data_IF_743912881378
#
_entry.id   IF_743912881378
#
_cell.length_a   1.000
_cell.length_b   1.000
_cell.length_c   1.000
_cell.angle_alpha   90.00
_cell.angle_beta   90.00
_cell.angle_gamma   90.00
#
_symmetry.space_group_name_H-M   'P 1'
#
loop_
_entity.id
_entity.type
_entity.pdbx_description
1 polymer ?
#
# COMPACT_ATOMS: atom_id res chain seq x y z
N UNK A 1 -0.28 22.54 -18.50
CA UNK A 1 0.13 21.26 -18.29
C UNK A 1 -0.61 20.55 -18.07
N UNK A 2 -0.94 19.36 -18.43
CA UNK A 2 -1.80 18.16 -18.03
C UNK A 2 -0.98 17.06 -17.84
N UNK A 3 -1.21 16.39 -15.99
CA UNK A 3 -0.25 15.25 -15.70
C UNK A 3 -1.20 14.66 -15.59
N UNK A 4 -0.44 13.42 -15.79
CA UNK A 4 -1.33 11.65 -15.45
C UNK A 4 -0.21 10.78 -13.93
N UNK A 5 -1.00 11.19 -12.83
CA UNK A 5 -0.34 10.55 -11.81
C UNK A 5 -0.71 9.28 -11.44
N UNK A 6 0.44 8.42 -11.53
CA UNK A 6 -0.08 6.81 -11.11
C UNK A 6 1.30 6.53 -9.95
N UNK A 7 1.17 5.29 -9.07
CA UNK A 7 2.22 5.15 -8.09
C UNK A 7 1.86 3.19 -7.61
N UNK A 8 2.38 2.74 -6.60
CA UNK A 8 2.14 1.75 -6.35
C UNK A 8 1.44 0.72 -7.25
N UNK A 9 2.20 0.31 -8.37
CA UNK A 9 1.72 -0.72 -9.02
C UNK A 9 1.98 -1.83 -8.54
N UNK A 10 2.88 -2.67 -7.84
CA UNK A 10 2.94 -3.70 -7.36
C UNK A 10 3.25 -4.85 -8.21
N UNK A 11 4.11 -4.96 -9.71
CA UNK A 11 4.02 -5.94 -10.27
C UNK A 11 4.30 -7.15 -9.74
N UNK A 12 3.55 -7.63 -10.02
CA UNK A 12 3.86 -9.64 -9.85
C UNK A 12 3.39 -9.78 -8.19
N UNK A 13 2.59 -8.67 -7.44
CA UNK A 13 2.04 -8.95 -6.44
C UNK A 13 1.17 -9.96 -6.52
N UNK A 14 1.67 -10.89 -5.54
CA UNK A 14 0.56 -12.32 -4.92
C UNK A 14 -0.16 -12.04 -3.67
N UNK A 15 -1.87 -11.91 -3.50
CA UNK A 15 -2.43 -11.66 -2.62
C UNK A 15 -3.48 -12.98 -1.95
N UNK A 16 -2.83 -13.77 -0.77
CA UNK A 16 -3.15 -14.59 -0.12
C UNK A 16 -3.16 -15.93 -1.27
N UNK A 17 -1.91 -16.06 -1.77
CA UNK A 17 -1.36 -17.04 -2.91
C UNK A 17 -2.20 -17.17 -4.14
N UNK A 18 -2.77 -15.79 -4.53
CA UNK A 18 -3.35 -15.83 -5.94
C UNK A 18 -2.37 -14.80 -6.62
N UNK A 19 -2.17 -14.77 -8.09
CA UNK A 19 -1.04 -14.24 -8.78
C UNK A 19 -2.20 -12.78 -9.17
N UNK A 20 -1.88 -11.71 -9.07
CA UNK A 20 -2.47 -10.94 -9.51
C UNK A 20 -1.94 -10.23 -10.84
N UNK A 21 -0.80 -11.12 -11.75
CA UNK A 21 -0.39 -10.74 -12.70
C UNK A 21 -1.30 -10.20 -14.24
N UNK A 22 -2.50 -11.17 -13.99
CA UNK A 22 -3.51 -11.26 -14.89
C UNK A 22 -4.60 -10.04 -15.18
N UNK A 23 -4.76 -9.59 -13.95
CA UNK A 23 -5.83 -8.45 -13.42
C UNK A 23 -5.02 -7.05 -13.15
N UNK A 24 -3.55 -6.71 -13.45
CA UNK A 24 -2.68 -5.89 -13.17
C UNK A 24 -2.60 -5.61 -14.49
N UNK A 25 -2.42 -6.65 -15.44
CA UNK A 25 -2.22 -6.06 -17.39
C UNK A 25 -3.48 -6.19 -17.95
N UNK A 26 -4.70 -6.30 -17.41
CA UNK A 26 -6.37 -6.05 -17.54
C UNK A 26 -6.28 -4.33 -17.31
N UNK A 27 -5.65 -4.17 -15.94
CA UNK A 27 -5.92 -2.75 -15.72
C UNK A 27 -5.33 -1.64 -16.70
N UNK A 28 -4.04 -2.24 -16.52
CA UNK A 28 -2.47 -1.49 -17.41
C UNK A 28 -3.09 -1.46 -18.99
N UNK A 29 -3.77 -1.88 -19.49
CA UNK A 29 -4.57 -2.11 -20.58
C UNK A 29 -5.23 -0.56 -21.03
N UNK A 30 -5.96 -0.54 -19.33
CA UNK A 30 -7.01 0.63 -19.25
C UNK A 30 -6.35 2.02 -18.67
N UNK A 31 -5.32 1.73 -18.55
CA UNK A 31 -4.40 3.04 -18.42
C UNK A 31 -4.32 3.70 -19.33
N UNK A 32 -3.86 2.74 -20.56
CA UNK A 32 -3.07 3.16 -21.58
C UNK A 32 -4.13 3.79 -21.94
N UNK A 33 -5.23 3.12 -22.49
CA UNK A 33 -6.57 3.69 -22.85
C UNK A 33 -6.73 5.23 -22.60
N UNK A 34 -6.58 5.02 -21.30
CA UNK A 34 -6.97 6.93 -20.24
C UNK A 34 -5.88 7.60 -20.55
N UNK A 35 -4.67 7.58 -21.09
CA UNK A 35 -3.35 8.30 -21.27
C UNK A 35 -3.62 8.35 -22.66
N UNK A 36 -3.77 7.37 -23.60
CA UNK A 36 -4.74 8.40 -25.11
C UNK A 36 -5.43 8.65 -25.66
N UNK A 37 -6.96 8.61 -24.68
CA UNK A 37 -7.96 9.63 -24.47
C UNK A 37 -8.15 10.74 -23.94
N UNK A 38 -7.29 10.95 -23.01
CA UNK A 38 -6.95 12.11 -21.92
C UNK A 38 -5.68 13.17 -22.50
N UNK A 39 -4.48 12.42 -23.03
CA UNK A 39 -3.42 12.79 -23.75
C UNK A 39 -2.88 13.67 -22.61
N UNK A 40 -2.16 13.17 -21.51
CA UNK A 40 -1.52 13.94 -20.61
C UNK A 40 0.13 14.39 -21.43
N UNK A 41 0.34 15.76 -20.75
CA UNK A 41 1.76 16.31 -21.70
C UNK A 41 3.00 15.34 -20.75
N UNK A 42 2.55 15.48 -19.44
CA UNK A 42 3.77 13.79 -19.04
C UNK A 42 3.24 12.76 -17.86
N UNK A 43 3.66 11.97 -17.75
CA UNK A 43 3.38 10.92 -16.57
C UNK A 43 4.02 10.65 -15.67
N UNK A 44 3.64 10.58 -14.68
CA UNK A 44 4.31 10.65 -12.83
C UNK A 44 3.92 9.24 -12.55
N UNK A 45 4.93 8.20 -12.52
CA UNK A 45 5.07 6.83 -11.80
C UNK A 45 5.88 7.18 -10.37
N UNK A 46 5.44 7.30 -9.23
CA UNK A 46 5.70 8.21 -7.74
C UNK A 46 5.81 6.58 -7.15
N UNK A 47 6.49 5.57 -7.54
CA UNK A 47 7.21 4.68 -6.56
C UNK A 47 6.53 3.63 -6.42
N UNK A 48 7.18 1.96 -6.04
CA UNK A 48 6.40 0.81 -6.12
C UNK A 48 6.24 0.39 -7.49
N UNK A 49 7.33 0.20 -8.21
CA UNK A 49 6.57 0.08 -9.49
C UNK A 49 6.52 -1.57 -9.21
N UNK A 50 7.84 -2.05 -8.54
CA UNK A 50 7.50 -3.65 -8.32
C UNK A 50 7.36 -4.27 -6.70
N UNK A 51 6.44 -5.48 -6.69
CA UNK A 51 6.26 -5.92 -5.38
C UNK A 51 7.22 -5.95 -4.72
N UNK A 52 8.56 -5.92 -5.03
CA UNK A 52 9.90 -6.90 -5.24
C UNK A 52 10.66 -6.28 -4.77
N UNK A 53 12.22 -6.25 -4.03
CA UNK A 53 13.47 -5.84 -4.52
C UNK A 53 13.80 -6.55 -6.05
N UNK A 54 13.68 -7.55 -5.72
CA UNK A 54 13.94 -8.69 -7.19
C UNK A 54 12.16 -9.47 -7.23
N UNK A 55 12.17 -8.56 -8.89
CA UNK A 55 10.66 -8.96 -9.56
C UNK A 55 10.42 -10.20 -10.20
N UNK A 56 9.71 -11.35 -10.59
CA UNK A 56 9.89 -12.11 -11.35
C UNK A 56 9.73 -11.73 -12.57
N UNK A 57 10.63 -12.35 -13.62
CA UNK A 57 10.47 -12.23 -14.84
C UNK A 57 9.36 -11.72 -15.85
N UNK A 58 8.28 -12.26 -15.28
CA UNK A 58 6.65 -12.03 -16.02
C UNK A 58 6.52 -10.38 -15.27
N UNK A 59 6.19 -9.92 -14.36
CA UNK A 59 6.44 -8.39 -13.81
C UNK A 59 7.40 -7.87 -14.45
N UNK A 60 8.72 -7.99 -14.74
CA UNK A 60 9.09 -7.14 -15.69
C UNK A 60 8.93 -6.73 -17.39
N UNK A 61 8.80 -8.08 -17.88
CA UNK A 61 8.67 -8.02 -19.49
C UNK A 61 6.91 -7.48 -19.39
N UNK A 62 5.89 -7.12 -18.41
CA UNK A 62 4.66 -6.91 -18.25
C UNK A 62 4.76 -4.74 -17.85
N UNK A 63 6.33 -4.46 -17.02
CA UNK A 63 6.64 -3.36 -17.34
C UNK A 63 7.03 -2.84 -17.90
N UNK A 64 7.75 -3.87 -19.02
CA UNK A 64 8.62 -3.13 -20.07
C UNK A 64 7.48 -2.74 -21.20
N UNK A 65 6.69 -3.79 -21.82
CA UNK A 65 5.86 -3.38 -22.25
C UNK A 65 4.88 -2.05 -21.88
N UNK A 66 4.22 -2.14 -20.93
CA UNK A 66 3.73 -0.88 -20.60
C UNK A 66 4.61 0.19 -20.44
N UNK A 67 5.77 0.17 -20.30
CA UNK A 67 6.51 1.47 -20.45
C UNK A 67 6.60 1.85 -21.87
N UNK A 68 7.23 1.02 -22.39
CA UNK A 68 7.41 1.19 -24.08
C UNK A 68 6.18 2.13 -24.47
N UNK A 69 4.94 1.38 -23.99
CA UNK A 69 3.72 2.24 -24.97
C UNK A 69 3.31 3.71 -24.43
N UNK A 70 3.53 3.69 -22.75
CA UNK A 70 3.50 4.66 -22.19
C UNK A 70 4.13 5.74 -22.66
N UNK A 71 5.47 5.63 -23.44
CA UNK A 71 6.74 6.54 -23.78
C UNK A 71 6.31 7.14 -25.16
N UNK A 72 5.66 6.21 -26.05
CA UNK A 72 4.60 6.61 -27.07
C UNK A 72 3.84 7.94 -27.41
N UNK A 73 3.05 7.94 -26.08
CA UNK A 73 1.64 8.81 -25.79
C UNK A 73 2.95 10.00 -25.06
N UNK A 74 3.55 9.54 -23.83
CA UNK A 74 3.90 11.43 -23.22
C UNK A 74 5.58 11.05 -22.70
N UNK A 75 6.44 12.21 -22.21
CA UNK A 75 7.61 11.91 -21.31
C UNK A 75 6.56 11.34 -20.05
N UNK A 76 7.54 10.22 -20.07
CA UNK A 76 7.72 9.88 -18.46
C UNK A 76 8.75 9.91 -17.29
N UNK A 77 7.76 10.22 -16.35
CA UNK A 77 9.00 10.25 -15.00
C UNK A 77 9.01 9.47 -13.72
N UNK A 78 9.67 8.89 -13.29
CA UNK A 78 9.67 7.73 -12.75
C UNK A 78 10.56 7.65 -11.65
N UNK A 79 10.16 7.66 -10.18
CA UNK A 79 10.91 7.25 -9.05
C UNK A 79 10.61 6.01 -8.40
N UNK A 80 11.98 5.24 -7.91
CA UNK A 80 11.66 4.14 -6.87
C UNK A 80 11.26 4.43 -5.65
N UNK A 81 10.03 3.28 -4.94
CA UNK A 81 9.68 3.01 -3.77
C UNK A 81 10.25 2.37 -2.98
N UNK A 82 9.76 2.00 -1.91
CA UNK A 82 10.54 1.53 -0.69
C UNK A 82 10.18 -0.21 -1.50
N UNK A 83 9.58 -0.69 -1.95
CA UNK A 83 9.59 -2.05 -2.59
C UNK A 83 10.83 -2.09 -3.80
N UNK A 84 10.61 -1.18 -4.33
CA UNK A 84 12.01 -0.85 -5.43
C UNK A 84 13.16 -1.10 -5.06
N UNK A 85 14.24 -1.28 -6.04
CA UNK A 85 15.70 -1.23 -5.81
C UNK A 85 15.89 -0.23 -6.80
N UNK A 86 16.20 1.01 -5.82
CA UNK A 86 16.37 2.21 -6.86
C UNK A 86 17.77 2.04 -7.78
N UNK A 87 18.76 1.38 -7.43
CA UNK A 87 19.86 0.51 -8.42
C UNK A 87 19.40 -0.07 -9.88
N UNK A 88 18.80 -1.18 -9.49
CA UNK A 88 17.85 -1.90 -10.74
C UNK A 88 17.22 -1.21 -11.58
N UNK A 89 15.99 0.05 -10.71
CA UNK A 89 15.10 0.77 -11.74
C UNK A 89 15.94 1.73 -12.39
N UNK A 90 17.27 2.14 -11.88
CA UNK A 90 17.70 3.22 -12.20
C UNK A 90 18.87 2.81 -13.71
N UNK A 91 19.04 1.35 -13.66
CA UNK A 91 19.45 1.06 -14.87
C UNK A 91 19.20 0.84 -16.09
N UNK A 92 19.83 1.45 -17.19
CA UNK A 92 20.15 1.93 -18.63
C UNK A 92 19.49 3.70 -18.33
N UNK A 93 19.25 4.06 -17.21
CA UNK A 93 18.47 5.45 -17.64
C UNK A 93 18.89 6.72 -18.19
N UNK A 94 20.06 6.63 -18.57
CA UNK A 94 20.77 7.35 -19.68
C UNK A 94 20.11 7.15 -20.98
N UNK A 95 20.04 5.92 -21.24
CA UNK A 95 19.44 5.50 -22.98
C UNK A 95 18.23 6.02 -22.62
N UNK A 96 17.07 5.51 -21.50
CA UNK A 96 16.01 5.88 -21.59
C UNK A 96 15.46 6.91 -21.50
N UNK A 97 16.04 8.24 -21.44
CA UNK A 97 16.24 9.61 -21.52
C UNK A 97 15.97 9.70 -23.06
N UNK A 98 16.48 9.27 -24.06
CA UNK A 98 16.51 9.67 -25.33
C UNK A 98 14.94 8.95 -26.17
N UNK A 99 14.19 8.21 -25.18
CA UNK A 99 12.95 7.29 -25.28
C UNK A 99 11.72 8.09 -24.40
N UNK A 100 12.55 9.71 -23.71
CA UNK A 100 11.70 9.99 -23.35
C UNK A 100 11.14 9.85 -21.58
N UNK A 101 11.94 8.81 -21.47
CA UNK A 101 11.46 8.09 -19.94
C UNK A 101 12.60 8.34 -18.86
N UNK A 102 12.63 9.31 -17.86
CA UNK A 102 13.20 9.82 -17.04
C UNK A 102 13.10 8.96 -15.77
N UNK A 103 13.86 8.66 -15.18
CA UNK A 103 14.26 7.46 -14.07
C UNK A 103 15.10 8.20 -13.51
N UNK A 104 14.59 8.03 -11.78
CA UNK A 104 15.33 9.00 -10.43
C UNK A 104 16.58 8.28 -10.48
N UNK A 105 17.97 8.74 -10.55
CA UNK A 105 18.96 8.10 -10.06
C UNK A 105 19.05 7.37 -8.46
N UNK A 106 20.02 6.49 -8.40
CA UNK A 106 19.87 6.27 -6.51
C UNK A 106 20.31 7.81 -6.48
N UNK A 107 20.11 7.95 -5.01
CA UNK A 107 19.70 9.46 -4.18
C UNK A 107 21.62 9.31 -4.05
N UNK A 108 22.28 10.51 -4.39
CA UNK A 108 23.71 10.71 -4.19
C UNK A 108 23.73 12.62 -3.07
N UNK A 109 22.22 12.82 -3.02
CA UNK A 109 22.32 14.35 -2.29
C UNK A 109 21.91 15.18 -3.22
N UNK A 110 21.63 14.61 -4.07
CA UNK A 110 20.66 15.83 -5.21
C UNK A 110 19.23 14.96 -5.89
N UNK A 111 18.80 16.38 -5.87
CA UNK A 111 16.80 15.69 -6.46
C UNK A 111 17.42 16.22 -7.69
N UNK A 112 17.47 15.06 -8.40
CA UNK A 112 17.47 15.40 -10.03
C UNK A 112 15.85 16.04 -10.31
N UNK A 113 15.45 16.39 -11.90
CA UNK A 113 14.85 17.23 -11.77
C UNK A 113 14.97 16.87 -13.34
N UNK A 114 13.50 17.32 -14.47
CA UNK A 114 13.16 17.40 -15.79
C UNK A 114 12.10 18.41 -15.82
N UNK A 115 12.99 19.77 -16.85
CA UNK A 115 11.99 20.44 -17.06
C UNK A 115 11.27 19.97 -18.61
N UNK A 116 9.89 20.76 -18.36
CA UNK A 116 9.13 20.87 -19.72
C UNK A 116 8.24 22.16 -19.71
N UNK A 117 7.69 22.09 -20.63
CA UNK A 117 7.05 23.93 -20.73
C UNK A 117 5.90 23.92 -21.92
N UNK A 118 5.05 24.33 -21.22
CA UNK A 118 3.49 24.57 -21.90
C UNK A 118 3.36 25.92 -22.03
N UNK A 119 2.21 26.23 -22.24
CA UNK A 119 1.21 27.94 -23.10
C UNK A 119 1.87 28.54 -21.48
N UNK A 120 1.81 28.66 -20.40
CA UNK A 120 2.47 29.05 -19.09
C UNK A 120 3.70 28.82 -18.99
N UNK A 121 4.89 28.88 -19.64
CA UNK A 121 6.26 28.62 -19.24
C UNK A 121 6.75 27.29 -18.71
N UNK A 122 7.93 27.32 -18.20
CA UNK A 122 8.25 26.10 -17.93
C UNK A 122 8.01 25.46 -16.59
N UNK A 123 7.71 24.43 -16.94
CA UNK A 123 7.48 23.09 -15.38
C UNK A 123 8.82 22.35 -15.29
N UNK A 124 9.03 22.53 -13.70
CA UNK A 124 10.51 21.67 -13.43
C UNK A 124 9.70 20.52 -12.61
N UNK A 125 9.62 18.99 -13.25
CA UNK A 125 9.49 17.82 -12.48
C UNK A 125 10.72 17.39 -11.63
N UNK A 126 10.51 17.67 -10.51
CA UNK A 126 11.96 17.14 -9.54
C UNK A 126 11.45 15.72 -8.66
N UNK A 127 12.42 14.65 -9.10
CA UNK A 127 12.47 13.41 -8.91
C UNK A 127 12.89 12.70 -7.61
N UNK A 128 12.23 13.00 -6.87
CA UNK A 128 12.86 12.02 -5.01
C UNK A 128 12.29 10.88 -4.80
N UNK A 129 13.38 10.10 -4.90
CA UNK A 129 13.03 8.26 -4.97
C UNK A 129 12.62 8.61 -2.99
N UNK A 130 12.13 7.25 -2.92
CA UNK A 130 12.57 6.75 -1.35
C UNK A 130 13.23 6.87 -0.53
N UNK A 131 13.43 7.64 0.77
CA UNK A 131 14.49 7.99 1.12
C UNK A 131 14.14 7.72 2.59
N UNK A 132 14.85 7.14 3.49
CA UNK A 132 15.05 6.85 5.33
C UNK A 132 16.20 7.85 5.29
N UNK A 133 15.77 8.52 7.14
CA UNK A 133 16.77 9.26 7.13
C UNK A 133 18.31 8.90 7.18
N UNK A 134 18.63 7.73 6.75
CA UNK A 134 19.99 6.90 6.67
C UNK A 134 20.69 7.35 5.30
N UNK A 135 20.14 7.00 4.28
CA UNK A 135 20.35 7.90 3.02
C UNK A 135 20.62 8.92 2.60
N UNK A 136 20.06 10.19 3.61
CA UNK A 136 20.51 11.30 3.15
C UNK A 136 21.57 11.74 4.18
N UNK A 137 21.36 11.35 5.61
CA UNK A 137 22.68 11.23 6.34
C UNK A 137 23.97 10.82 5.83
N UNK A 138 24.09 10.10 5.12
CA UNK A 138 25.21 9.30 4.53
C UNK A 138 25.95 10.86 3.22
N UNK A 139 25.05 11.51 2.67
CA UNK A 139 25.18 12.54 1.83
C UNK A 139 25.71 13.72 2.54
N UNK A 140 24.87 14.21 3.88
CA UNK A 140 24.71 15.02 4.24
C UNK A 140 25.29 14.66 5.96
N UNK A 141 26.64 14.67 6.45
CA UNK A 141 26.77 13.81 7.97
C UNK A 141 26.23 14.87 8.70
N UNK A 142 27.24 16.73 8.38
CA UNK A 142 27.23 17.22 9.43
C UNK A 142 25.74 17.88 9.59
N UNK A 143 24.53 17.67 8.73
CA UNK A 143 23.58 18.23 9.01
C UNK A 143 22.51 17.43 10.20
N UNK A 144 21.87 18.56 10.92
CA UNK A 144 21.46 17.71 12.14
C UNK A 144 20.05 17.42 11.27
N UNK A 145 19.33 16.21 11.77
CA UNK A 145 18.68 14.87 11.65
C UNK A 145 18.49 14.19 12.54
N UNK A 146 17.44 14.71 13.03
CA UNK A 146 16.31 13.83 14.59
C UNK A 146 15.52 13.08 13.64
N UNK A 147 14.41 13.71 12.38
CA UNK A 147 13.35 13.00 12.03
C UNK A 147 13.39 12.77 10.39
N UNK A 148 12.40 11.31 10.02
CA UNK A 148 12.45 11.25 8.64
C UNK A 148 12.11 12.85 7.89
N UNK A 149 10.99 13.70 8.64
CA UNK A 149 10.32 14.78 8.16
C UNK A 149 12.08 15.99 8.02
N UNK A 150 12.84 15.88 8.88
CA UNK A 150 14.23 16.76 8.95
C UNK A 150 15.07 16.38 7.47
N UNK A 151 15.65 15.03 7.59
CA UNK A 151 15.64 14.18 6.73
C UNK A 151 15.37 14.65 4.97
N UNK A 152 13.63 14.66 4.65
CA UNK A 152 13.31 15.00 3.81
C UNK A 152 13.79 16.80 3.05
N UNK A 153 13.22 17.43 4.58
CA UNK A 153 13.97 19.01 4.02
C UNK A 153 14.94 18.87 3.82
N UNK A 154 16.13 18.41 4.51
CA UNK A 154 17.65 18.51 3.67
C UNK A 154 17.70 18.00 2.60
N UNK A 155 16.93 16.98 2.02
CA UNK A 155 17.35 16.71 0.66
C UNK A 155 16.78 17.35 -0.17
N UNK A 156 15.65 18.41 -0.21
CA UNK A 156 14.71 19.53 -0.89
C UNK A 156 15.73 20.66 -0.77
N UNK A 157 16.54 20.62 0.11
CA UNK A 157 16.82 22.09 0.12
C UNK A 157 17.51 22.78 -0.69
N UNK A 158 18.63 22.25 -1.82
CA UNK A 158 18.61 22.49 -2.99
C UNK A 158 17.73 22.75 -3.33
N UNK A 159 16.99 23.03 -3.49
CA UNK A 159 15.48 23.19 -4.68
C UNK A 159 15.32 24.86 -4.40
N UNK A 160 15.80 25.65 -5.70
CA UNK A 160 15.13 26.67 -5.47
C UNK A 160 13.73 26.94 -6.47
N UNK A 161 12.39 27.14 -5.38
CA UNK A 161 11.45 27.04 -5.50
C UNK A 161 10.84 28.96 -6.00
N UNK A 162 11.85 29.79 -5.86
CA UNK A 162 11.72 30.98 -5.95
C UNK A 162 11.79 31.43 -7.20
N UNK A 163 12.52 30.71 -8.11
CA UNK A 163 12.82 30.61 -9.92
C UNK A 163 11.57 31.58 -10.24
N UNK A 164 10.62 31.23 -10.02
CA UNK A 164 8.88 32.01 -11.15
C UNK A 164 9.13 31.07 -11.66
N UNK A 165 9.17 29.55 -11.77
CA UNK A 165 8.72 28.85 -12.77
C UNK A 165 7.52 27.44 -11.89
N UNK A 166 6.90 26.65 -12.55
CA UNK A 166 6.14 25.71 -11.45
C UNK A 166 6.99 24.72 -11.14
N UNK A 167 6.80 24.22 -10.12
CA UNK A 167 7.16 23.38 -9.29
C UNK A 167 6.54 21.88 -9.38
N UNK A 168 6.20 20.66 -9.89
CA UNK A 168 5.99 19.88 -9.72
C UNK A 168 6.87 18.52 -8.86
N UNK A 169 6.90 18.23 -7.93
CA UNK A 169 7.42 16.59 -6.77
C UNK A 169 6.57 15.64 -6.84
N UNK A 170 7.41 14.65 -7.81
CA UNK A 170 7.48 13.32 -7.45
C UNK A 170 8.25 12.96 -6.12
N UNK A 171 7.03 12.07 -5.01
CA UNK A 171 7.56 11.55 -3.85
C UNK A 171 7.08 10.48 -3.48
N UNK A 172 7.90 9.33 -2.64
CA UNK A 172 7.27 7.85 -2.17
C UNK A 172 7.54 8.11 -0.57
N UNK A 173 6.78 8.87 0.01
CA UNK A 173 6.50 8.98 1.42
C UNK A 173 5.52 8.66 2.42
N UNK A 174 5.41 8.42 3.38
CA UNK A 174 4.35 8.34 4.57
C UNK A 174 4.57 9.86 4.78
N UNK A 175 3.07 10.52 4.45
CA UNK A 175 2.84 12.04 5.22
C UNK A 175 1.79 12.09 6.27
N UNK A 176 2.40 12.05 7.54
CA UNK A 176 1.63 12.44 8.69
C UNK A 176 0.10 13.04 8.75
N UNK A 177 -0.83 12.10 9.32
CA UNK A 177 -2.35 12.72 9.33
C UNK A 177 -3.17 11.83 8.19
N UNK A 178 -2.03 11.35 7.41
CA UNK A 178 -3.06 10.48 5.80
C UNK A 178 -3.25 8.96 6.53
N UNK A 179 -4.47 8.63 6.03
CA UNK A 179 -5.04 6.90 5.80
C UNK A 179 -3.99 5.95 5.99
N UNK A 180 -3.78 5.00 6.43
CA UNK A 180 -3.38 3.60 5.77
C UNK A 180 -4.24 2.21 6.04
N UNK A 181 -3.83 1.57 5.05
CA UNK A 181 -4.38 0.56 4.62
C UNK A 181 -3.72 -0.28 5.06
N UNK A 182 -3.77 -1.97 5.71
CA UNK A 182 -3.35 -3.41 5.94
C UNK A 182 -2.36 -3.63 5.02
N UNK A 183 -2.45 -3.65 3.84
CA UNK A 183 -1.18 -3.64 2.88
C UNK A 183 -0.03 -3.32 2.43
N UNK A 184 0.03 -1.87 3.00
CA UNK A 184 1.01 -0.67 3.34
C UNK A 184 1.98 -1.63 4.72
N UNK A 185 3.44 -1.18 4.35
CA UNK A 185 4.44 -1.30 5.60
C UNK A 185 4.13 -0.64 6.32
N UNK A 186 4.17 -1.02 8.18
CA UNK A 186 4.24 -0.73 9.30
C UNK A 186 5.92 -0.50 9.67
N UNK A 187 6.21 1.03 9.32
CA UNK A 187 7.01 1.30 10.28
C UNK A 187 7.18 0.79 11.63
N UNK A 188 8.46 0.54 12.34
CA UNK A 188 8.09 0.36 14.48
C UNK A 188 8.31 1.98 14.47
N UNK A 189 6.96 2.53 15.36
CA UNK A 189 7.29 3.46 15.99
C UNK A 189 7.09 4.85 15.31
N UNK A 190 6.39 5.20 14.20
CA UNK A 190 5.98 6.19 13.31
C UNK A 190 7.50 6.93 13.09
N UNK A 191 8.88 6.30 12.86
CA UNK A 191 9.84 7.05 12.71
C UNK A 191 9.80 7.26 11.23
N UNK A 192 9.07 6.89 10.30
CA UNK A 192 9.49 7.52 8.92
C UNK A 192 8.04 8.45 8.47
N UNK A 193 7.36 8.75 9.44
CA UNK A 193 6.44 10.22 8.81
C UNK A 193 6.80 11.38 8.58
N UNK A 194 6.32 11.61 7.56
CA UNK A 194 6.95 13.14 7.05
C UNK A 194 5.68 14.06 7.51
N UNK A 195 6.06 15.39 7.81
CA UNK A 195 5.01 16.41 7.43
C UNK A 195 4.90 17.28 6.57
N UNK A 196 3.53 17.37 6.15
CA UNK A 196 2.76 18.21 4.68
C UNK A 196 3.73 19.14 4.31
N UNK A 197 3.80 19.89 5.95
CA UNK A 197 5.08 21.71 5.42
C UNK A 197 6.38 21.25 4.61
N UNK A 198 6.98 20.22 4.83
CA UNK A 198 7.75 20.18 3.53
C UNK A 198 7.86 19.93 2.52
N UNK A 199 6.65 20.44 1.78
CA UNK A 199 6.69 20.14 0.17
C UNK A 199 5.51 21.68 0.03
N UNK A 200 5.73 22.42 1.19
CA UNK A 200 5.14 24.08 0.92
C UNK A 200 5.82 24.57 -0.12
N UNK A 201 5.46 24.96 -1.02
CA UNK A 201 5.96 25.85 -2.43
C UNK A 201 5.86 25.59 -3.47
N UNK A 202 6.03 23.69 -3.35
CA UNK A 202 5.55 23.13 -4.59
C UNK A 202 3.84 23.52 -5.72
N UNK A 203 3.86 23.66 -6.67
CA UNK A 203 2.33 23.88 -7.27
C UNK A 203 1.66 22.54 -7.86
N UNK A 204 2.47 21.12 -7.49
CA UNK A 204 2.24 20.05 -7.19
C UNK A 204 3.04 19.05 -6.31
N UNK A 205 2.47 18.08 -5.24
CA UNK A 205 3.14 16.99 -4.94
C UNK A 205 2.42 15.74 -5.38
N UNK A 206 3.13 14.65 -6.02
CA UNK A 206 2.56 13.51 -6.51
C UNK A 206 3.26 12.81 -5.05
N UNK A 207 2.76 11.88 -4.95
CA UNK A 207 2.85 11.17 -3.82
C UNK A 207 2.56 9.70 -4.18
N UNK A 208 3.38 8.45 -3.87
CA UNK A 208 2.89 7.07 -3.52
C UNK A 208 3.03 6.35 -2.70
N UNK A 209 3.42 5.39 -2.42
CA UNK A 209 3.45 4.90 -1.28
C UNK A 209 1.98 4.19 -0.04
N UNK A 210 0.94 5.02 -0.03
CA UNK A 210 -0.45 4.67 0.42
C UNK A 210 -1.50 3.98 -0.90
N UNK A 211 -1.78 3.33 -0.54
CA UNK A 211 -2.90 2.38 -1.59
C UNK A 211 -4.39 3.25 -1.94
N UNK A 212 -4.84 4.19 -0.51
CA UNK A 212 -6.18 4.49 -0.70
C UNK A 212 -6.02 6.29 -1.76
N UNK A 213 -6.41 6.42 -2.34
CA UNK A 213 -6.69 7.54 -3.47
C UNK A 213 -7.13 8.91 -1.94
N UNK A 214 -5.85 9.87 -1.62
CA UNK A 214 -6.59 10.89 -0.74
C UNK A 214 -5.42 12.18 -0.75
N UNK A 215 -6.02 12.95 -0.38
CA UNK A 215 -5.03 14.52 0.04
C UNK A 215 -4.48 14.03 1.40
N UNK A 216 -2.77 14.86 1.25
CA UNK A 216 -2.17 14.27 2.33
C UNK A 216 -1.80 16.15 3.21
N UNK A 217 -2.78 16.64 3.75
CA UNK A 217 -2.64 18.15 4.34
C UNK A 217 -3.43 19.24 3.47
N UNK A 218 -2.36 19.52 2.48
CA UNK A 218 -2.97 20.48 1.12
C UNK A 218 -3.78 19.87 -0.12
N UNK A 219 -4.50 20.81 -0.57
CA UNK A 219 -4.62 20.43 -1.62
C UNK A 219 -4.16 19.90 -3.07
N UNK A 220 -2.89 20.70 -2.76
CA UNK A 220 -1.77 19.98 -3.90
C UNK A 220 -0.84 19.12 -3.72
N UNK A 221 -1.45 18.37 -2.45
CA UNK A 221 -0.07 17.43 -2.23
C UNK A 221 -1.60 15.83 -2.14
N UNK A 222 -0.95 15.24 -2.91
CA UNK A 222 -2.28 14.13 -2.89
C UNK A 222 -1.11 12.78 -3.53
N UNK A 223 -1.89 11.40 -2.65
CA UNK A 223 -1.24 10.63 -3.30
C UNK A 223 -2.89 9.77 -3.82
N UNK A 224 -2.13 8.84 -5.81
CA UNK A 224 -3.02 8.68 -6.23
C UNK A 224 -3.86 6.97 -6.18
N UNK A 225 -2.65 6.54 -5.05
CA UNK A 225 -3.45 5.40 -4.66
C UNK A 225 -3.04 4.03 -5.76
N UNK A 226 -3.13 3.18 -5.06
CA UNK A 226 -2.85 1.73 -6.14
C UNK A 226 -4.39 1.60 -6.99
N UNK A 227 -3.44 1.34 -8.48
CA UNK A 227 -4.79 0.68 -9.75
C UNK A 227 -5.12 -0.43 -9.35
N UNK A 228 -5.01 -1.47 -8.41
CA UNK A 228 -6.14 -1.90 -7.92
C UNK A 228 -5.60 -2.92 -6.37
N UNK A 229 -6.75 -3.22 -6.01
CA UNK A 229 -7.25 -3.52 -4.29
C UNK A 229 -6.26 -5.08 -3.66
N UNK A 230 -5.29 -4.77 -3.14
CA UNK A 230 -4.09 -5.49 -2.94
C UNK A 230 -4.63 -6.00 -1.13
N UNK A 231 -5.44 -5.55 -0.60
CA UNK A 231 -6.21 -6.57 0.65
C UNK A 231 -7.26 -5.81 1.06
N UNK A 232 -7.82 -6.99 1.62
CA UNK A 232 -9.12 -6.88 2.04
C UNK A 232 -9.88 -5.43 3.07
N UNK A 233 -8.72 -5.15 3.59
CA UNK A 233 -8.65 -3.34 4.40
C UNK A 233 -9.24 -2.51 2.96
N UNK A 234 -9.12 -2.74 1.49
CA UNK A 234 -9.36 -1.65 0.54
C UNK A 234 -10.38 -2.16 -0.21
N UNK A 235 -11.30 -2.85 0.22
CA UNK A 235 -12.51 -3.69 -0.36
C UNK A 235 -13.70 -2.65 -0.69
N UNK A 236 -13.75 -1.10 0.34
CA UNK A 236 -14.61 -0.20 -0.33
C UNK A 236 -13.70 0.85 -0.91
N UNK A 237 -12.23 0.98 -1.20
CA UNK A 237 -11.14 1.97 -2.39
C UNK A 237 -12.11 1.73 -3.72
N UNK A 238 -12.45 3.24 -4.20
CA UNK A 238 -12.24 3.36 -5.50
C UNK A 238 -11.05 3.75 -6.22
N UNK A 239 -10.96 2.76 -6.79
CA UNK A 239 -9.79 3.13 -7.63
C UNK A 239 -9.44 3.38 -8.81
N UNK A 240 -8.51 4.64 -9.32
CA UNK A 240 -8.34 5.55 -10.31
C UNK A 240 -7.22 6.26 -10.45
N UNK A 241 -6.85 6.59 -11.78
CA UNK A 241 -6.02 7.48 -12.35
C UNK A 241 -6.35 8.95 -11.93
N UNK A 242 -5.11 9.66 -11.01
CA UNK A 242 -5.55 10.82 -11.12
C UNK A 242 -4.73 11.48 -12.10
N UNK A 243 -5.74 12.68 -12.36
CA UNK A 243 -4.79 13.72 -13.45
C UNK A 243 -4.49 15.25 -12.91
N UNK A 244 -3.57 16.42 -12.84
CA UNK A 244 -3.10 16.86 -12.41
C UNK A 244 -3.34 18.31 -13.48
N UNK A 245 -3.79 19.19 -13.44
CA UNK A 245 -4.38 20.50 -14.67
C UNK A 245 -3.22 21.44 -14.33
N UNK A 246 -2.00 21.84 -14.07
CA UNK A 246 -2.03 22.91 -14.14
C UNK A 246 -1.68 24.07 -15.21
N UNK A 247 -2.69 25.29 -14.79
CA UNK A 247 -2.38 26.40 -14.94
C UNK A 247 -1.50 27.73 -14.82
N UNK A 248 -1.52 28.93 -14.94
CA UNK A 248 -0.94 29.57 -14.39
C UNK A 248 0.15 29.10 -12.64
N UNK A 249 0.73 29.57 -12.25
CA UNK A 249 1.42 29.34 -11.48
C UNK A 249 0.49 29.52 -10.09
N UNK A 250 0.47 28.59 -8.96
CA UNK A 250 -0.91 28.64 -8.47
C UNK A 250 -2.16 28.49 -8.49
N UNK A 251 -2.36 27.91 -9.91
CA UNK A 251 -3.66 27.41 -10.98
C UNK A 251 -3.22 25.80 -10.82
N UNK A 252 -4.21 25.36 -9.88
CA UNK A 252 -4.23 23.60 -9.98
C UNK A 252 -5.39 23.46 -9.99
N UNK A 253 -6.17 22.32 -11.16
CA UNK A 253 -7.18 21.64 -10.67
C UNK A 253 -6.86 19.76 -11.19
N UNK A 254 -7.57 18.98 -9.67
CA UNK A 254 -7.44 18.28 -10.05
C UNK A 254 -8.74 17.15 -10.48
N UNK A 255 -8.61 15.57 -11.22
CA UNK A 255 -9.58 15.09 -11.50
C UNK A 255 -9.36 13.72 -11.18
N UNK A 256 -9.93 12.74 -11.68
CA UNK A 256 -9.66 11.69 -11.38
C UNK A 256 -10.60 10.39 -12.25
N UNK A 257 -10.23 9.46 -13.00
CA UNK A 257 -10.54 8.43 -13.85
C UNK A 257 -10.81 7.15 -13.14
N UNK A 258 -12.06 6.77 -12.93
CA UNK A 258 -12.17 4.96 -12.64
C UNK A 258 -11.58 4.02 -13.04
N UNK A 259 -10.87 3.07 -12.60
CA UNK A 259 -10.34 1.93 -13.35
C UNK A 259 -11.57 0.79 -12.27
N UNK A 260 -11.64 -0.23 -13.59
CA UNK A 260 -12.23 -1.16 -13.13
C UNK A 260 -10.91 -2.55 -13.29
N UNK A 261 -11.44 -3.02 -11.87
CA UNK A 261 -10.82 -4.47 -11.85
C UNK A 261 -11.60 -5.75 -12.57
N UNK A 262 -10.93 -6.61 -13.41
CA UNK A 262 -11.60 -7.69 -13.98
C UNK A 262 -12.23 -8.80 -13.13
N UNK A 263 -11.89 -8.79 -11.67
CA UNK A 263 -12.54 -9.61 -10.60
C UNK A 263 -11.78 -8.68 -9.04
N UNK A 264 -13.06 -8.14 -8.90
CA UNK A 264 -13.53 -7.29 -7.61
C UNK A 264 -13.27 -8.10 -6.65
N UNK A 265 -12.55 -7.16 -5.05
CA UNK A 265 -11.91 -7.83 -4.04
C UNK A 265 -13.33 -7.56 -3.43
N UNK A 266 -13.73 -8.31 -2.33
CA UNK A 266 -15.27 -8.26 -2.13
C UNK A 266 -15.71 -9.15 -0.62
N UNK A 267 -15.39 -8.84 0.56
CA UNK A 267 -15.78 -9.76 1.35
C UNK A 267 -17.35 -9.69 1.79
N UNK A 268 -17.60 -10.85 2.09
CA UNK A 268 -18.93 -11.30 2.35
C UNK A 268 -18.78 -12.33 3.92
N UNK A 269 -20.01 -11.80 4.59
CA UNK A 269 -20.15 -12.47 5.88
C UNK A 269 -22.04 -12.98 5.47
N UNK A 270 -22.20 -14.43 6.62
CA UNK A 270 -23.48 -15.19 6.96
C UNK A 270 -22.95 -16.08 7.29
N UNK A 271 -24.31 -16.99 6.76
CA UNK A 271 -24.20 -18.52 7.31
C UNK A 271 -23.77 -19.43 5.92
N UNK A 272 -23.68 -20.45 6.40
CA UNK A 272 -22.94 -21.17 4.64
C UNK A 272 -24.70 -21.20 4.15
N UNK A 273 -25.68 -21.65 4.75
CA UNK A 273 -26.53 -21.79 4.15
C UNK A 273 -26.84 -20.66 3.39
N UNK A 274 -27.03 -19.39 4.02
CA UNK A 274 -27.34 -18.34 3.28
C UNK A 274 -26.56 -17.92 2.00
N UNK A 275 -24.78 -17.80 2.25
CA UNK A 275 -24.25 -17.85 1.61
C UNK A 275 -24.37 -18.98 0.15
N UNK A 276 -24.51 -19.41 0.08
CA UNK A 276 -25.41 -20.78 -0.57
C UNK A 276 -26.13 -21.45 -1.26
N UNK A 277 -27.26 -20.21 -0.56
CA UNK A 277 -28.81 -19.72 -1.48
C UNK A 277 -28.55 -19.32 -3.14
N UNK A 278 -29.45 -19.47 -3.98
CA UNK A 278 -28.94 -19.27 -5.19
C UNK A 278 -29.49 -18.06 -5.47
N UNK A 279 -30.28 -17.44 -4.61
CA UNK A 279 -30.65 -15.87 -4.70
C UNK A 279 -29.97 -15.13 -4.41
N UNK A 280 -28.54 -15.28 -3.55
CA UNK A 280 -27.94 -14.90 -2.53
C UNK A 280 -26.46 -14.42 -3.89
N UNK A 281 -26.12 -15.11 -4.77
CA UNK A 281 -25.28 -14.88 -5.67
C UNK A 281 -26.01 -14.99 -7.33
N UNK A 282 -26.93 -15.65 -7.66
CA UNK A 282 -27.48 -15.22 -8.70
C UNK A 282 -27.71 -14.09 -9.61
N UNK A 283 -26.80 -13.84 -10.62
CA UNK A 283 -26.85 -12.40 -11.18
C UNK A 283 -26.47 -10.72 -10.65
N UNK A 284 -25.61 -11.96 -9.58
CA UNK A 284 -24.51 -10.94 -9.15
C UNK A 284 -23.00 -11.08 -9.72
N UNK A 285 -21.62 -10.26 -9.63
CA UNK A 285 -20.71 -10.78 -9.97
C UNK A 285 -19.81 -11.46 -8.28
N UNK A 286 -20.00 -12.20 -7.64
CA UNK A 286 -20.04 -12.62 -6.75
C UNK A 286 -18.85 -13.85 -6.80
N UNK A 287 -19.73 -14.61 -7.96
CA UNK A 287 -18.92 -15.72 -8.44
C UNK A 287 -17.49 -15.34 -9.13
N UNK A 288 -17.39 -13.97 -9.88
CA UNK A 288 -16.26 -13.87 -10.51
C UNK A 288 -15.18 -12.70 -9.79
N UNK A 289 -15.77 -12.90 -8.50
CA UNK A 289 -14.88 -12.02 -7.67
C UNK A 289 -14.12 -12.60 -6.42
N UNK A 290 -12.73 -11.70 -5.92
CA UNK A 290 -12.16 -12.33 -5.24
C UNK A 290 -12.51 -12.05 -3.63
N UNK A 291 -13.19 -13.12 -3.07
CA UNK A 291 -13.84 -13.13 -1.40
C UNK A 291 -12.76 -13.82 -0.44
N UNK A 292 -13.11 -12.79 0.67
CA UNK A 292 -13.16 -13.15 1.88
C UNK A 292 -14.36 -13.48 2.21
N UNK A 293 -14.48 -14.91 2.72
CA UNK A 293 -15.73 -15.39 2.84
C UNK A 293 -15.74 -14.96 4.63
N UNK A 294 -16.41 -15.13 5.67
CA UNK A 294 -16.72 -15.03 7.17
C UNK A 294 -18.14 -15.52 7.32
N UNK A 295 -18.02 -16.87 7.96
CA UNK A 295 -19.13 -17.58 8.22
C UNK A 295 -19.48 -17.00 9.60
N UNK A 296 -20.74 -17.13 9.96
CA UNK A 296 -20.94 -17.31 11.13
C UNK A 296 -22.12 -18.10 11.84
N UNK A 297 -21.42 -19.60 11.49
CA UNK A 297 -22.37 -20.67 11.78
C UNK A 297 -21.47 -20.99 13.13
N UNK A 298 -22.28 -21.03 13.79
CA UNK A 298 -21.69 -21.45 15.45
C UNK A 298 -21.21 -22.97 15.04
N UNK A 299 -21.63 -24.27 14.95
CA UNK A 299 -21.05 -24.91 13.92
C UNK A 299 -19.50 -24.80 12.91
N UNK A 300 -18.63 -25.84 12.78
CA UNK A 300 -17.59 -25.46 12.04
C UNK A 300 -18.48 -26.78 11.02
N UNK A 301 -18.61 -26.12 9.37
CA UNK A 301 -19.23 -26.19 8.50
C UNK A 301 -18.17 -27.35 7.93
N UNK A 302 -18.28 -28.60 7.55
CA UNK A 302 -17.40 -29.79 6.83
C UNK A 302 -16.92 -29.45 5.35
N UNK A 303 -15.68 -29.15 5.21
CA UNK A 303 -15.07 -29.04 4.24
C UNK A 303 -15.44 -27.40 3.61
N UNK A 304 -15.92 -26.30 4.20
CA UNK A 304 -16.71 -25.52 3.74
C UNK A 304 -15.90 -25.04 2.83
N UNK A 305 -14.56 -24.62 2.72
CA UNK A 305 -13.75 -24.10 1.57
C UNK A 305 -14.22 -24.73 0.24
N UNK A 306 -14.25 -26.30 0.21
CA UNK A 306 -14.14 -27.21 -1.14
C UNK A 306 -15.54 -26.97 -1.66
N UNK A 307 -16.34 -26.87 -0.52
CA UNK A 307 -18.14 -26.27 -0.57
C UNK A 307 -19.02 -25.40 -1.15
N UNK A 308 -18.01 -24.04 -0.53
CA UNK A 308 -17.98 -22.97 -1.23
C UNK A 308 -17.79 -22.49 -2.56
N UNK A 309 -16.67 -23.30 -2.74
CA UNK A 309 -15.70 -23.12 -4.20
C UNK A 309 -16.10 -23.67 -5.17
N UNK A 310 -17.60 -24.29 -5.04
CA UNK A 310 -18.70 -24.61 -6.31
C UNK A 310 -19.26 -23.87 -6.54
N UNK A 311 -19.65 -22.91 -5.85
CA UNK A 311 -19.98 -21.73 -6.56
C UNK A 311 -19.04 -20.22 -6.50
N UNK A 312 -18.23 -19.95 -5.61
CA UNK A 312 -17.24 -19.10 -5.58
C UNK A 312 -15.90 -19.76 -5.51
N UNK A 313 -15.47 -20.17 -6.43
CA UNK A 313 -14.32 -19.74 -7.23
C UNK A 313 -12.49 -19.83 -7.10
N UNK A 314 -13.06 -18.17 -6.83
CA UNK A 314 -12.34 -16.96 -5.85
C UNK A 314 -11.77 -16.62 -5.00
N UNK A 315 -12.27 -18.08 -3.95
CA UNK A 315 -12.02 -17.69 -2.47
C UNK A 315 -10.65 -17.27 -1.82
N UNK A 316 -10.25 -16.38 -1.58
CA UNK A 316 -8.66 -15.89 -1.47
C UNK A 316 -8.41 -15.96 -0.06
N UNK A 317 -9.57 -16.30 1.05
CA UNK A 317 -9.85 -16.17 2.65
C UNK A 317 -11.17 -16.59 3.53
N UNK A 318 -10.98 -17.50 4.30
CA UNK A 318 -12.11 -18.25 4.66
C UNK A 318 -12.14 -18.02 6.19
N UNK A 319 -12.68 -17.55 6.80
CA UNK A 319 -12.72 -16.74 8.25
C UNK A 319 -14.27 -17.38 8.91
N UNK A 320 -14.17 -17.48 10.25
CA UNK A 320 -15.37 -17.94 11.38
C UNK A 320 -15.74 -16.69 12.00
N UNK A 321 -16.69 -16.22 12.60
CA UNK A 321 -17.04 -15.46 13.50
C UNK A 321 -18.44 -15.52 13.96
N UNK A 322 -17.84 -16.49 15.35
CA UNK A 322 -18.94 -16.91 16.13
C UNK A 322 -18.15 -17.32 17.44
N UNK A 323 -19.01 -17.84 18.27
CA UNK A 323 -19.14 -17.48 20.16
C UNK A 323 -17.66 -18.28 20.08
N UNK A 324 -17.28 -19.58 19.54
CA UNK A 324 -16.02 -19.79 19.76
C UNK A 324 -14.66 -19.16 19.28
N UNK A 325 -14.48 -18.58 18.32
CA UNK A 325 -14.07 -17.29 17.76
C UNK A 325 -13.48 -16.23 18.18
N UNK A 326 -14.48 -15.34 18.97
CA UNK A 326 -14.15 -14.73 19.76
C UNK A 326 -14.15 -14.83 20.75
N UNK A 327 -13.95 -15.71 21.16
CA UNK A 327 -13.77 -16.14 22.90
C UNK A 327 -12.19 -16.39 22.59
N UNK A 328 -11.61 -16.90 21.94
CA UNK A 328 -10.36 -17.03 21.71
C UNK A 328 -9.59 -15.59 21.23
N UNK A 329 -10.15 -14.85 20.21
CA UNK A 329 -9.68 -13.50 20.33
C UNK A 329 -9.79 -12.15 21.71
N UNK A 330 -10.21 -12.27 22.46
CA UNK A 330 -10.54 -11.70 23.45
C UNK A 330 -10.15 -12.57 24.91
N UNK A 331 -8.93 -13.25 24.74
CA UNK A 331 -8.65 -14.36 26.77
C UNK A 331 -8.52 -13.29 27.42
N UNK A 332 -8.23 -11.66 27.33
CA UNK A 332 -7.87 -11.00 28.66
C UNK A 332 -9.13 -10.09 29.16
N UNK A 333 -10.12 -9.92 27.98
CA UNK A 333 -11.73 -9.32 28.67
C UNK A 333 -12.67 -10.36 29.43
N UNK A 334 -12.33 -11.79 29.22
CA UNK A 334 -12.61 -12.68 30.38
C UNK A 334 -12.42 -12.57 31.67
N UNK A 335 -12.87 -11.97 32.36
CA UNK A 335 -12.60 -11.95 34.19
C UNK A 335 -11.21 -12.10 34.38
N UNK A 336 -10.46 -11.63 34.26
CA UNK A 336 -9.11 -11.23 35.16
C UNK A 336 -9.67 -10.18 36.48
N UNK A 337 -10.47 -10.39 37.51
CA UNK A 337 -10.43 -9.84 38.30
C UNK A 337 -8.60 -9.62 38.85
N UNK A 338 -8.74 -8.30 39.42
CA UNK A 338 -7.07 -8.14 39.51
C UNK A 338 -6.85 -8.73 40.96
N UNK A 339 -7.30 -9.94 41.55
CA UNK A 339 -6.93 -10.81 42.55
C UNK A 339 -6.86 -12.20 42.30
N UNK A 340 -7.11 -12.43 41.08
CA UNK A 340 -6.54 -13.78 40.56
C UNK A 340 -4.98 -14.38 40.97
N UNK A 341 -4.60 -15.29 41.37
CA UNK A 341 -3.32 -15.91 41.49
C UNK A 341 -2.93 -16.42 40.04
N UNK A 342 -1.70 -16.62 39.99
CA UNK A 342 -0.94 -17.12 38.57
C UNK A 342 -1.54 -18.12 38.33
N UNK A 343 -2.11 -19.24 39.46
CA UNK A 343 -2.75 -20.45 39.63
C UNK A 343 -4.05 -20.58 38.77
N UNK A 344 -4.50 -19.77 39.92
CA UNK A 344 -6.41 -19.67 39.57
C UNK A 344 -6.10 -19.19 37.70
N UNK A 345 -5.28 -18.16 37.31
CA UNK A 345 -5.44 -17.58 36.03
C UNK A 345 -4.79 -19.05 34.82
N UNK A 346 -3.96 -19.95 35.70
CA UNK A 346 -3.57 -21.08 34.58
C UNK A 346 -4.57 -21.85 34.07
N UNK A 347 -5.12 -22.11 35.45
CA UNK A 347 -6.92 -23.24 35.59
C UNK A 347 -7.71 -23.10 34.49
N UNK A 348 -7.99 -21.19 34.67
CA UNK A 348 -9.18 -21.18 33.93
C UNK A 348 -8.55 -21.25 32.41
N UNK A 349 -7.19 -20.40 31.91
CA UNK A 349 -6.99 -21.02 30.84
C UNK A 349 -7.27 -22.63 30.17
N UNK A 350 -6.32 -23.56 31.06
CA UNK A 350 -6.45 -24.78 30.67
C UNK A 350 -7.60 -25.51 30.42
N UNK A 351 -8.92 -24.93 31.48
CA UNK A 351 -9.81 -25.03 31.11
C UNK A 351 -10.59 -24.65 29.99
N UNK A 352 -10.50 -23.57 29.54
CA UNK A 352 -10.97 -23.16 28.59
C UNK A 352 -10.03 -23.91 27.26
N UNK A 353 -8.92 -23.92 27.03
CA UNK A 353 -8.48 -24.80 25.90
C UNK A 353 -8.75 -26.25 25.85
N UNK A 354 -8.91 -27.09 26.74
CA UNK A 354 -9.21 -28.44 27.14
C UNK A 354 -10.56 -28.76 27.62
N UNK A 355 -11.60 -28.25 27.23
CA UNK A 355 -13.13 -28.37 28.07
C UNK A 355 -12.66 -28.85 29.01
N UNK A 356 -12.01 -29.16 30.13
CA UNK A 356 -12.02 -30.13 31.45
C UNK A 356 -10.91 -29.06 32.27
N UNK A 357 -10.88 -29.34 33.27
CA UNK A 357 -10.08 -28.71 34.57
C UNK A 357 -9.16 -29.50 35.00
N UNK A 358 -8.10 -28.77 34.59
CA UNK A 358 -6.18 -29.71 35.41
C UNK A 358 -6.57 -30.51 36.09
N UNK A 359 -6.05 -32.01 36.34
CA UNK A 359 -6.10 -32.87 37.23
C UNK A 359 -5.49 -32.34 38.38
N UNK A 360 -5.31 -33.00 39.79
CA UNK A 360 -4.74 -33.02 40.55
C UNK A 360 -3.14 -33.03 40.55
N UNK A 361 -2.03 -33.81 39.93
CA UNK A 361 -1.03 -33.50 39.35
C UNK A 361 -0.58 -32.78 38.63
N UNK A 362 -1.76 -32.26 37.60
CA UNK A 362 -1.28 -30.90 36.48
C UNK A 362 -1.00 -29.52 37.80
N UNK A 363 -1.99 -29.90 38.84
CA UNK A 363 -1.94 -28.36 39.47
C UNK A 363 -0.88 -28.41 40.47
N UNK A 364 -0.64 -29.66 41.13
CA UNK A 364 0.76 -29.63 41.46
C UNK A 364 2.17 -29.53 40.95
N UNK A 365 1.77 -29.80 39.78
CA UNK A 365 3.44 -29.92 38.85
C UNK A 365 3.81 -28.10 38.88
N UNK A 366 2.54 -27.68 38.52
CA UNK A 366 2.07 -26.02 38.19
C UNK A 366 2.30 -25.37 39.08
N UNK A 367 2.34 -25.59 40.53
CA UNK A 367 1.99 -24.66 41.70
C UNK A 367 4.06 -24.63 41.87
N UNK A 368 4.79 -26.10 41.87
CA UNK A 368 6.31 -25.88 41.92
C UNK A 368 7.10 -25.51 40.82
N UNK A 369 6.32 -25.61 39.85
CA UNK A 369 6.81 -24.48 38.68
C UNK A 369 6.80 -23.13 38.76
N UNK A 370 5.74 -22.73 39.27
CA UNK A 370 5.68 -21.10 39.76
C UNK A 370 6.31 -20.59 41.07
N UNK A 371 6.30 -21.48 41.38
CA UNK A 371 7.19 -21.38 43.33
C UNK A 371 8.83 -21.19 42.18
N UNK A 372 9.21 -22.38 41.80
CA UNK A 372 10.14 -22.17 41.57
C UNK A 372 10.93 -21.07 40.92
N UNK A 373 10.16 -20.28 39.62
CA UNK A 373 10.37 -18.82 39.20
C UNK A 373 10.11 -17.65 40.38
N UNK A 374 9.31 -17.70 41.36
CA UNK A 374 9.23 -16.51 41.57
C UNK A 374 10.44 -16.82 42.92
N UNK A 375 10.80 -17.67 43.43
CA UNK A 375 12.13 -17.47 43.97
C UNK A 375 13.48 -17.58 43.69
N UNK A 376 13.24 -17.74 42.02
CA UNK A 376 14.54 -17.39 41.26
C UNK A 376 14.42 -15.85 40.80
N UNK A 377 13.71 -15.03 41.36
CA UNK A 377 13.53 -13.43 40.78
C UNK A 377 13.60 -12.55 42.11
N UNK A 378 14.02 -13.25 43.84
CA UNK A 378 14.31 -12.51 44.68
C UNK A 378 15.65 -12.54 44.71
#
# INVERSE_FOLDING_TARGET
MKLMHLSDLHLGKRVNGFSMIADQQFVLEQILDLAAQEQPEAILLCGDIYDKTVPSAEAVELFDEFLSRLAELAPVCIISGNHDSAERLAFGGRLLQKARVHVSPVYDGTVSAVELSDEFGPVQIHLLPFLKTAHVRRCFPDAEMETTTDAIRVALSGIDLADGKRHVLLAHQFVTGSERCESEEKSIGDSDNVASSVFDGFDYVALGHLHGPQRAGADHIRYCGTMLKYSFSEANHHKSVTFAQLGEKGNLQITTRPLKAQRDLKMLRGTYEELMAREFYLGTDLPESYLHITLTDEEDVPEALNRLGTVYPYIMKLSYDNTRTRMRQNPLEAQAEPENSPLELFDLLYEKQNNRKMDREQQEYLTKMIQSIWEDSL
#
